data_IF_692257194934
#
_entry.id   IF_692257194934
#
_cell.length_a   1.000
_cell.length_b   1.000
_cell.length_c   1.000
_cell.angle_alpha   90.00
_cell.angle_beta   90.00
_cell.angle_gamma   90.00
#
_symmetry.space_group_name_H-M   'P 1'
#
loop_
_entity.id
_entity.type
_entity.pdbx_description
1 polymer ?
#
# COMPACT_ATOMS: atom_id res chain seq x y z
N UNK A 1 2.74 28.35 -45.06
CA UNK A 1 1.55 28.03 -44.46
C UNK A 1 1.31 26.84 -42.96
N UNK A 2 2.53 26.09 -43.37
CA UNK A 2 3.01 25.11 -42.10
C UNK A 2 3.40 25.68 -40.36
N UNK A 3 3.27 27.25 -40.59
CA UNK A 3 3.59 27.76 -39.09
C UNK A 3 2.33 28.07 -38.47
N UNK A 4 1.02 28.33 -39.12
CA UNK A 4 -0.60 28.43 -38.65
C UNK A 4 -1.10 26.87 -38.23
N UNK A 5 -0.85 25.98 -38.49
CA UNK A 5 -0.77 24.49 -37.96
C UNK A 5 -0.49 24.28 -36.45
N UNK A 6 0.49 24.54 -36.47
CA UNK A 6 1.13 24.32 -35.03
C UNK A 6 1.07 25.24 -33.94
N UNK A 7 0.54 26.73 -34.15
CA UNK A 7 0.25 27.47 -33.63
C UNK A 7 -1.30 27.10 -33.19
N UNK A 8 -1.92 26.81 -33.84
CA UNK A 8 -3.48 26.01 -33.61
C UNK A 8 -3.63 24.65 -33.12
N UNK A 9 -2.71 23.74 -33.17
CA UNK A 9 -2.65 22.74 -32.21
C UNK A 9 -2.25 22.59 -31.00
N UNK A 10 -1.42 23.84 -30.55
CA UNK A 10 -0.38 24.01 -29.61
C UNK A 10 -1.89 24.70 -28.45
N UNK A 11 -2.41 25.99 -29.06
CA UNK A 11 -3.73 26.30 -28.76
C UNK A 11 -4.80 25.50 -27.54
N UNK A 12 -5.06 24.65 -29.13
CA UNK A 12 -5.77 23.32 -28.78
C UNK A 12 -5.69 22.32 -27.00
N UNK A 13 -4.08 22.34 -27.51
CA UNK A 13 -3.46 21.03 -26.37
C UNK A 13 -3.97 21.75 -25.15
N UNK A 14 -3.01 23.19 -25.11
CA UNK A 14 -2.94 24.27 -23.94
C UNK A 14 -4.70 24.32 -23.02
N UNK A 15 -5.52 24.55 -23.99
CA UNK A 15 -6.95 24.89 -23.77
C UNK A 15 -7.22 23.67 -23.22
N UNK A 16 -7.48 22.41 -23.35
CA UNK A 16 -7.96 21.05 -22.76
C UNK A 16 -7.18 20.48 -21.81
N UNK A 17 -5.66 21.11 -21.42
CA UNK A 17 -4.76 21.07 -20.86
C UNK A 17 -5.27 22.34 -19.25
N UNK A 18 -5.50 23.22 -19.97
CA UNK A 18 -5.99 23.80 -19.42
C UNK A 18 -7.66 23.70 -17.96
N UNK A 19 -8.22 23.15 -19.16
CA UNK A 19 -9.70 23.07 -18.47
C UNK A 19 -9.60 21.77 -17.64
N UNK A 20 -8.95 20.93 -18.11
CA UNK A 20 -8.58 18.94 -17.20
C UNK A 20 -7.72 20.06 -15.85
N UNK A 21 -6.98 20.88 -16.23
CA UNK A 21 -6.31 21.20 -14.60
C UNK A 21 -7.26 22.31 -13.74
N UNK A 22 -8.16 23.09 -14.47
CA UNK A 22 -9.08 23.35 -13.72
C UNK A 22 -10.58 22.41 -12.80
N UNK A 23 -10.74 21.69 -14.18
CA UNK A 23 -11.79 20.50 -13.22
C UNK A 23 -11.06 19.31 -12.42
N UNK A 24 -9.85 19.11 -11.98
CA UNK A 24 -8.94 18.42 -11.49
C UNK A 24 -7.83 18.89 -10.39
N UNK A 25 -7.88 19.66 -9.62
CA UNK A 25 -7.30 20.54 -8.85
C UNK A 25 -5.94 19.61 -8.06
N UNK A 26 -6.49 18.52 -7.79
CA UNK A 26 -5.47 17.60 -7.38
C UNK A 26 -4.45 16.64 -8.42
N UNK A 27 -5.06 16.49 -9.37
CA UNK A 27 -3.74 16.17 -10.57
C UNK A 27 -2.50 16.92 -10.46
N UNK A 28 -2.04 18.40 -10.61
CA UNK A 28 -0.90 18.58 -10.73
C UNK A 28 -0.02 18.45 -9.12
N UNK A 29 -0.95 18.18 -8.36
CA UNK A 29 -0.55 18.14 -6.86
C UNK A 29 -0.26 16.67 -6.66
N UNK A 30 -1.05 15.71 -7.19
CA UNK A 30 -0.79 14.37 -7.51
C UNK A 30 0.99 14.32 -8.38
N UNK A 31 0.77 14.90 -9.28
CA UNK A 31 1.98 14.91 -10.57
C UNK A 31 2.97 15.45 -10.10
N UNK A 32 2.96 16.46 -9.14
CA UNK A 32 4.48 17.14 -8.87
C UNK A 32 4.99 16.51 -7.27
N UNK A 33 4.06 15.27 -6.68
CA UNK A 33 4.71 14.45 -5.48
C UNK A 33 5.31 13.35 -6.43
N UNK A 34 4.65 12.67 -7.64
CA UNK A 34 5.32 11.36 -8.38
C UNK A 34 5.99 11.98 -8.81
N UNK A 35 6.51 13.10 -9.71
CA UNK A 35 7.70 13.35 -9.83
C UNK A 35 9.03 13.60 -8.26
N UNK A 36 8.06 14.50 -7.55
CA UNK A 36 9.46 14.39 -6.51
C UNK A 36 10.05 12.77 -5.82
N UNK A 37 9.10 12.32 -5.88
CA UNK A 37 9.23 10.31 -5.63
C UNK A 37 10.26 9.76 -6.53
N UNK A 38 9.85 10.03 -7.79
CA UNK A 38 10.81 9.55 -8.91
C UNK A 38 12.14 10.32 -8.63
N UNK A 39 12.19 11.60 -8.61
CA UNK A 39 13.53 12.38 -8.52
C UNK A 39 14.50 11.45 -7.43
N UNK A 40 13.93 11.13 -6.48
CA UNK A 40 14.86 10.43 -5.76
C UNK A 40 15.21 8.82 -5.99
N UNK A 41 14.52 8.28 -7.01
CA UNK A 41 15.50 7.56 -7.53
C UNK A 41 16.96 7.50 -8.20
N UNK A 42 17.10 9.17 -8.64
CA UNK A 42 17.96 9.84 -9.18
C UNK A 42 18.80 10.98 -8.77
N UNK A 43 19.81 11.14 -8.47
CA UNK A 43 20.43 12.60 -7.61
C UNK A 43 20.71 13.54 -8.76
N UNK A 44 21.13 13.23 -10.05
CA UNK A 44 21.04 14.35 -10.94
C UNK A 44 19.92 14.96 -11.76
N UNK A 45 18.90 14.25 -11.76
CA UNK A 45 17.82 14.66 -12.04
C UNK A 45 16.63 15.50 -11.44
N UNK A 46 17.35 15.61 -9.99
CA UNK A 46 16.72 16.48 -9.12
C UNK A 46 17.30 17.74 -9.22
N UNK A 47 18.23 17.95 -9.68
CA UNK A 47 18.90 19.58 -10.26
C UNK A 47 17.92 20.14 -11.53
N UNK A 48 17.47 19.18 -12.74
CA UNK A 48 17.24 19.18 -13.69
C UNK A 48 15.83 19.81 -13.48
N UNK A 49 14.89 18.73 -12.95
CA UNK A 49 13.54 19.31 -12.66
C UNK A 49 13.73 20.39 -11.75
N UNK A 50 14.59 20.72 -10.44
CA UNK A 50 14.39 21.88 -10.03
C UNK A 50 15.12 23.37 -10.65
N UNK A 51 15.24 23.00 -11.64
CA UNK A 51 15.58 24.17 -12.85
C UNK A 51 14.56 24.17 -13.94
N UNK A 52 14.18 23.17 -14.10
CA UNK A 52 13.10 23.01 -15.27
C UNK A 52 11.53 23.89 -14.20
N UNK A 53 10.96 23.74 -12.84
CA UNK A 53 10.38 24.11 -12.29
C UNK A 53 10.50 25.45 -11.81
N UNK A 54 11.75 26.03 -11.77
CA UNK A 54 12.24 27.24 -11.61
C UNK A 54 11.71 28.07 -12.80
N UNK A 55 12.26 27.17 -13.76
CA UNK A 55 12.03 28.15 -14.85
C UNK A 55 10.39 28.32 -15.62
N UNK A 56 9.32 27.68 -15.12
CA UNK A 56 8.32 27.51 -15.62
C UNK A 56 7.42 27.97 -14.37
N UNK A 57 8.18 28.55 -13.19
CA UNK A 57 7.93 29.44 -12.33
C UNK A 57 8.14 30.70 -12.65
N UNK A 58 9.15 31.07 -13.44
CA UNK A 58 9.44 32.43 -13.76
C UNK A 58 9.09 32.63 -14.84
N UNK A 59 8.07 31.83 -15.93
CA UNK A 59 6.86 31.80 -16.69
C UNK A 59 5.73 32.23 -16.16
N UNK A 60 5.14 31.32 -15.33
CA UNK A 60 3.90 31.49 -14.75
C UNK A 60 4.03 32.76 -13.91
N UNK A 61 4.95 33.15 -13.01
CA UNK A 61 5.17 34.96 -12.32
C UNK A 61 4.50 35.99 -13.70
N UNK A 62 4.72 35.51 -14.63
CA UNK A 62 4.18 36.73 -16.40
C UNK A 62 2.13 36.53 -16.04
N UNK A 63 1.59 35.56 -15.11
CA UNK A 63 0.15 35.23 -15.19
C UNK A 63 -0.19 35.27 -13.73
N UNK A 64 -0.86 35.73 -12.78
CA UNK A 64 -1.14 35.96 -12.01
C UNK A 64 -1.64 35.34 -10.78
N UNK A 65 -2.19 34.33 -11.96
CA UNK A 65 -2.99 32.65 -10.83
C UNK A 65 -1.30 31.50 -10.84
N UNK A 66 -0.01 31.81 -11.55
CA UNK A 66 0.85 30.56 -11.90
C UNK A 66 1.77 31.14 -10.67
N UNK A 67 1.96 31.91 -10.20
CA UNK A 67 2.78 31.55 -9.03
C UNK A 67 2.38 31.11 -7.84
N UNK A 68 1.17 31.33 -7.18
CA UNK A 68 0.47 30.19 -6.08
C UNK A 68 0.81 29.05 -6.55
N UNK A 69 0.37 28.89 -7.61
CA UNK A 69 0.57 27.54 -8.10
C UNK A 69 1.79 26.53 -8.45
N UNK A 70 2.77 27.27 -8.86
CA UNK A 70 3.98 26.66 -8.79
C UNK A 70 4.74 27.11 -7.41
N UNK A 71 4.65 27.79 -6.80
CA UNK A 71 4.86 27.38 -5.13
C UNK A 71 4.72 26.11 -4.48
N UNK A 72 3.29 25.65 -4.29
CA UNK A 72 2.48 24.65 -4.58
C UNK A 72 2.92 23.58 -4.81
N UNK A 73 3.45 23.19 -6.17
CA UNK A 73 3.81 22.16 -6.93
C UNK A 73 5.88 21.83 -6.45
N UNK A 74 5.78 23.28 -6.18
CA UNK A 74 7.31 23.01 -5.29
C UNK A 74 7.27 22.34 -4.27
N UNK A 75 6.52 22.99 -3.19
CA UNK A 75 6.17 22.32 -2.06
C UNK A 75 6.20 20.60 -2.34
N UNK A 76 5.17 20.72 -3.00
CA UNK A 76 5.14 19.07 -3.09
C UNK A 76 5.90 18.04 -3.66
N UNK A 77 6.51 18.54 -4.78
CA UNK A 77 8.01 17.48 -5.01
C UNK A 77 8.83 17.45 -3.97
N UNK A 78 8.62 18.77 -3.38
CA UNK A 78 10.18 18.62 -2.07
C UNK A 78 9.37 17.79 -1.16
N UNK A 79 8.13 17.93 -1.23
CA UNK A 79 7.72 16.43 0.05
C UNK A 79 7.19 15.62 -0.43
N UNK A 80 7.73 14.88 -1.61
CA UNK A 80 7.76 14.39 -2.66
C UNK A 80 9.08 13.40 -2.25
N UNK A 81 10.46 14.49 -2.71
CA UNK A 81 11.17 13.74 -2.85
C UNK A 81 11.81 13.25 -0.95
N UNK A 82 11.75 14.18 -0.67
CA UNK A 82 12.06 13.65 1.62
C UNK A 82 10.96 12.80 1.67
N UNK A 83 9.75 12.26 1.56
CA UNK A 83 9.20 11.24 1.95
C UNK A 83 10.18 9.51 1.00
N UNK A 84 10.25 10.08 -0.43
CA UNK A 84 10.60 8.79 -0.75
C UNK A 84 12.18 8.66 -0.40
N UNK A 85 13.01 10.09 -0.31
CA UNK A 85 14.46 9.57 0.32
C UNK A 85 14.96 8.86 1.27
N UNK A 86 13.55 9.69 2.30
CA UNK A 86 13.50 8.65 3.70
C UNK A 86 13.48 6.98 3.64
N UNK A 87 12.86 6.71 2.51
CA UNK A 87 12.71 4.79 2.26
C UNK A 87 13.55 4.74 1.61
N UNK A 88 14.29 5.31 0.25
CA UNK A 88 15.26 4.97 -0.11
C UNK A 88 16.55 5.14 0.32
N UNK A 89 16.71 5.82 1.07
CA UNK A 89 18.47 6.23 1.89
C UNK A 89 18.19 6.35 3.13
N UNK A 90 17.61 5.09 4.02
CA UNK A 90 17.10 5.51 5.28
C UNK A 90 18.32 5.35 6.34
N UNK A 91 18.54 5.96 6.93
CA UNK A 91 19.75 6.46 8.16
C UNK A 91 19.47 5.42 9.07
N UNK A 92 19.98 4.31 8.81
CA UNK A 92 20.27 3.37 9.59
C UNK A 92 21.30 3.59 10.95
N UNK A 93 20.91 3.11 12.21
CA UNK A 93 21.72 3.53 13.19
C UNK A 93 22.61 2.08 13.39
N UNK A 94 23.61 2.30 13.97
CA UNK A 94 24.30 0.98 14.50
C UNK A 94 23.84 0.05 14.92
N UNK A 95 22.57 0.38 15.46
CA UNK A 95 21.85 -0.81 16.21
C UNK A 95 21.05 -1.65 15.40
N UNK A 96 20.92 -1.45 13.63
CA UNK A 96 20.15 -1.95 13.19
C UNK A 96 20.92 -3.12 12.62
N UNK A 97 20.03 -4.23 12.15
CA UNK A 97 20.10 -6.00 11.79
C UNK A 97 21.29 -5.61 10.82
N UNK A 98 20.44 -5.11 9.51
CA UNK A 98 21.74 -4.90 8.16
C UNK A 98 23.11 -4.49 8.23
N UNK A 99 23.46 -3.50 9.49
CA UNK A 99 24.80 -3.23 9.84
C UNK A 99 25.70 -4.14 10.43
N UNK A 100 24.97 -5.34 10.87
CA UNK A 100 25.94 -6.27 11.70
C UNK A 100 26.29 -6.91 10.58
N UNK A 101 27.24 -8.08 10.97
CA UNK A 101 27.66 -9.30 10.06
C UNK A 101 26.56 -10.22 10.29
N UNK A 102 26.26 -10.31 9.09
CA UNK A 102 24.70 -11.18 8.95
C UNK A 102 25.20 -12.79 9.02
N UNK A 103 26.15 -13.01 8.80
CA UNK A 103 26.81 -14.65 8.94
C UNK A 103 27.01 -14.91 9.94
N UNK A 104 27.48 -14.11 11.20
CA UNK A 104 27.62 -13.90 12.71
C UNK A 104 26.40 -14.08 13.52
N UNK A 105 25.05 -14.20 12.59
CA UNK A 105 23.77 -13.87 13.16
C UNK A 105 22.96 -15.74 13.26
N UNK A 106 23.13 -15.92 14.23
CA UNK A 106 22.43 -17.52 14.21
C UNK A 106 21.37 -17.83 14.57
N UNK A 107 20.32 -16.84 15.42
CA UNK A 107 19.35 -16.52 15.94
C UNK A 107 18.73 -15.08 15.97
N UNK A 108 17.29 -15.48 16.28
CA UNK A 108 16.95 -13.99 15.76
C UNK A 108 15.70 -14.08 16.78
N UNK A 109 14.79 -12.96 17.34
CA UNK A 109 13.80 -12.83 18.35
C UNK A 109 13.05 -11.48 17.80
N UNK A 110 11.33 -11.72 17.73
CA UNK A 110 11.21 -10.38 17.67
C UNK A 110 9.32 -11.03 16.96
N UNK A 111 8.71 -9.94 16.99
CA UNK A 111 7.22 -9.93 16.45
C UNK A 111 6.95 -10.28 14.97
N UNK A 112 6.29 -10.96 14.60
CA UNK A 112 5.60 -10.83 13.32
C UNK A 112 4.57 -9.38 13.08
N UNK A 113 4.68 -9.02 12.44
CA UNK A 113 4.32 -7.69 11.51
C UNK A 113 3.29 -7.77 10.97
N UNK A 114 3.24 -8.69 10.15
CA UNK A 114 2.33 -9.56 8.87
C UNK A 114 1.97 -11.03 8.96
N UNK A 115 0.55 -11.46 9.02
CA UNK A 115 0.61 -12.91 9.22
C UNK A 115 1.28 -13.35 7.66
N UNK A 116 1.68 -14.91 8.17
CA UNK A 116 2.53 -15.17 7.50
C UNK A 116 1.87 -15.88 6.14
N UNK A 117 2.81 -15.65 5.13
CA UNK A 117 2.38 -16.06 3.28
C UNK A 117 2.27 -17.48 3.10
N UNK A 118 1.68 -18.61 3.54
CA UNK A 118 1.25 -19.97 3.07
C UNK A 118 1.62 -20.08 1.55
N UNK A 119 2.47 -20.58 1.28
CA UNK A 119 2.71 -20.90 -0.10
C UNK A 119 2.77 -22.71 -0.21
N UNK A 120 2.54 -23.81 -1.30
CA UNK A 120 2.18 -25.01 -1.02
C UNK A 120 3.26 -25.79 -0.34
N UNK A 121 4.59 -25.67 0.15
CA UNK A 121 5.25 -26.33 0.84
C UNK A 121 6.25 -25.07 1.55
N UNK A 122 5.90 -23.95 1.36
CA UNK A 122 6.91 -22.83 2.45
C UNK A 122 6.00 -21.81 2.76
N UNK A 123 6.42 -21.53 4.63
CA UNK A 123 5.30 -20.25 5.18
C UNK A 123 6.88 -19.06 4.97
N UNK A 124 6.11 -17.89 4.31
CA UNK A 124 6.87 -16.53 4.22
C UNK A 124 6.50 -16.21 6.06
N UNK A 125 7.87 -15.75 6.30
CA UNK A 125 7.49 -14.97 7.41
C UNK A 125 8.21 -13.92 7.80
N UNK A 126 7.39 -12.44 8.04
CA UNK A 126 7.67 -11.07 8.22
C UNK A 126 7.68 -10.78 9.19
N UNK A 127 8.83 -10.27 10.41
CA UNK A 127 9.48 -10.41 11.27
C UNK A 127 9.89 -9.01 11.72
N UNK A 128 9.52 -8.01 12.57
CA UNK A 128 10.50 -6.99 13.31
C UNK A 128 11.20 -7.51 14.45
N UNK A 129 12.56 -7.54 14.28
CA UNK A 129 13.50 -7.97 14.97
C UNK A 129 13.88 -7.05 16.47
N UNK A 130 14.03 -7.80 17.42
CA UNK A 130 14.16 -7.20 19.06
C UNK A 130 15.65 -7.30 19.59
N UNK A 131 15.94 -8.89 19.48
CA UNK A 131 17.19 -9.67 19.61
C UNK A 131 18.01 -10.09 18.20
N UNK A 132 19.38 -10.21 18.20
CA UNK A 132 19.99 -11.17 16.96
C UNK A 132 20.89 -11.58 18.21
N UNK A 133 21.33 -13.20 17.82
CA UNK A 133 22.25 -13.65 18.60
C UNK A 133 23.59 -13.79 17.90
N UNK A 134 24.67 -13.26 18.31
CA UNK A 134 25.72 -12.99 17.53
C UNK A 134 26.86 -13.19 18.48
N UNK A 135 27.68 -14.07 18.13
CA UNK A 135 28.92 -14.23 19.05
C UNK A 135 28.59 -14.86 20.33
N UNK A 136 27.87 -16.03 20.27
CA UNK A 136 27.07 -16.31 21.90
C UNK A 136 26.41 -15.38 22.91
N UNK A 137 25.95 -14.07 22.51
CA UNK A 137 25.72 -13.32 23.29
C UNK A 137 24.10 -12.72 22.54
N UNK A 138 23.21 -12.49 23.04
CA UNK A 138 21.98 -11.95 22.54
C UNK A 138 22.11 -10.06 22.66
N UNK A 139 22.40 -9.21 21.47
CA UNK A 139 22.33 -7.98 21.10
C UNK A 139 20.96 -7.68 20.83
N UNK A 140 20.54 -5.82 21.35
CA UNK A 140 19.28 -5.56 20.96
C UNK A 140 19.82 -5.02 19.80
N UNK A 141 18.74 -5.34 18.87
CA UNK A 141 18.62 -4.53 17.16
C UNK A 141 17.43 -4.16 16.79
N UNK A 142 17.47 -3.34 15.56
CA UNK A 142 16.15 -2.77 14.83
C UNK A 142 16.01 -3.52 13.91
N UNK A 143 15.29 -3.68 13.13
CA UNK A 143 15.04 -3.75 11.66
C UNK A 143 13.98 -5.17 11.46
N UNK A 144 13.66 -5.14 9.93
CA UNK A 144 12.16 -6.01 9.43
C UNK A 144 13.28 -6.86 8.66
N UNK A 145 12.81 -8.14 8.60
CA UNK A 145 13.56 -9.17 8.10
C UNK A 145 12.79 -10.44 7.01
N UNK A 146 12.93 -10.63 6.48
CA UNK A 146 11.52 -11.54 5.67
C UNK A 146 12.50 -13.05 5.11
N UNK A 147 12.07 -13.93 6.61
CA UNK A 147 12.45 -15.02 6.26
C UNK A 147 11.13 -16.26 5.14
N UNK A 148 12.21 -17.03 4.62
CA UNK A 148 11.43 -18.04 4.05
C UNK A 148 11.65 -19.76 4.76
N UNK A 149 10.91 -20.34 5.47
CA UNK A 149 10.48 -21.24 6.23
C UNK A 149 10.54 -22.77 5.14
N UNK A 150 10.95 -23.53 5.33
CA UNK A 150 10.52 -24.71 4.66
C UNK A 150 9.59 -25.98 5.39
N UNK A 151 8.39 -25.32 5.30
CA UNK A 151 7.41 -26.44 6.66
C UNK A 151 6.13 -25.20 6.53
N UNK A 152 5.07 -26.01 6.54
CA UNK A 152 3.93 -25.24 7.03
C UNK A 152 3.27 -25.10 8.27
N UNK A 153 3.52 -23.43 8.72
CA UNK A 153 3.23 -22.60 9.59
C UNK A 153 2.25 -21.82 9.66
N UNK A 154 1.25 -21.15 10.55
CA UNK A 154 0.44 -20.49 10.27
C UNK A 154 0.74 -19.67 11.36
N UNK A 155 1.49 -18.38 11.24
CA UNK A 155 1.79 -17.53 11.90
C UNK A 155 1.03 -16.56 12.12
N UNK A 156 -0.33 -16.04 13.31
CA UNK A 156 -0.71 -14.88 13.47
C UNK A 156 0.51 -13.28 13.71
N UNK A 157 -0.26 -12.47 13.01
CA UNK A 157 0.33 -10.92 13.38
C UNK A 157 0.32 -10.55 14.92
N UNK A 158 1.46 -10.08 15.27
CA UNK A 158 2.01 -9.76 16.81
C UNK A 158 2.17 -10.71 17.51
N UNK A 159 2.56 -12.09 17.19
CA UNK A 159 3.30 -13.71 17.50
C UNK A 159 5.11 -13.01 17.98
N UNK A 160 5.29 -13.64 18.82
CA UNK A 160 6.74 -13.25 19.33
C UNK A 160 6.98 -14.65 19.09
N UNK A 161 8.08 -14.47 18.21
CA UNK A 161 8.91 -15.89 18.03
C UNK A 161 10.56 -15.81 17.85
N UNK A 162 10.96 -17.16 18.56
CA UNK A 162 12.36 -17.29 18.18
C UNK A 162 12.79 -18.08 16.82
N UNK A 163 13.95 -18.14 16.11
CA UNK A 163 13.72 -18.88 15.02
C UNK A 163 15.66 -18.60 15.14
N UNK A 164 16.00 -19.82 14.63
CA UNK A 164 17.21 -20.13 13.86
C UNK A 164 17.48 -19.39 12.65
N UNK A 165 18.28 -18.59 11.86
CA UNK A 165 18.15 -18.22 10.92
C UNK A 165 19.83 -18.34 9.95
N UNK A 166 19.34 -18.63 9.03
CA UNK A 166 20.59 -18.02 7.44
C UNK A 166 20.51 -16.51 6.74
N UNK A 167 21.26 -15.65 7.24
CA UNK A 167 20.44 -13.69 6.77
C UNK A 167 21.91 -13.65 5.84
N UNK A 168 21.04 -12.84 4.63
CA UNK A 168 21.88 -12.28 3.73
C UNK A 168 20.83 -10.71 3.28
N UNK A 169 21.33 -10.17 2.18
CA UNK A 169 21.23 -8.65 2.01
C UNK A 169 20.62 -9.23 0.54
N UNK A 170 19.27 -8.50 0.15
CA UNK A 170 18.51 -9.06 -0.81
C UNK A 170 19.13 -8.46 -2.06
N UNK A 171 19.81 -9.23 -2.47
CA UNK A 171 20.02 -9.35 -4.43
C UNK A 171 19.14 -8.59 -5.32
N UNK A 172 19.24 -7.79 -5.86
CA UNK A 172 18.60 -7.38 -7.43
C UNK A 172 19.37 -7.93 -8.84
N UNK A 173 18.43 -8.16 -9.55
CA UNK A 173 18.63 -8.53 -10.78
C UNK A 173 19.25 -7.99 -11.52
N UNK A 174 20.79 -7.95 -12.32
CA UNK A 174 21.37 -6.75 -12.96
C UNK A 174 20.71 -6.47 -14.42
N UNK A 175 19.43 -7.09 -14.45
CA UNK A 175 18.87 -7.15 -16.25
C UNK A 175 18.13 -5.79 -16.36
N UNK A 176 18.80 -4.84 -17.05
CA UNK A 176 18.21 -3.82 -17.50
C UNK A 176 16.35 -4.23 -17.81
N UNK A 177 15.73 -3.15 -16.87
CA UNK A 177 14.20 -3.20 -17.25
C UNK A 177 13.74 -4.54 -16.58
N UNK A 178 14.16 -5.06 -15.89
CA UNK A 178 14.02 -6.02 -14.46
C UNK A 178 13.07 -5.90 -13.74
N UNK A 179 12.33 -6.38 -12.83
CA UNK A 179 11.62 -5.90 -11.91
C UNK A 179 12.89 -6.19 -10.55
N UNK A 180 13.26 -4.95 -9.94
CA UNK A 180 14.10 -4.60 -9.06
C UNK A 180 13.64 -5.32 -7.70
N UNK A 181 13.14 -6.53 -7.45
CA UNK A 181 13.17 -6.56 -6.13
C UNK A 181 13.44 -6.28 -4.88
N UNK A 182 15.05 -5.82 -4.69
CA UNK A 182 15.51 -5.52 -3.42
C UNK A 182 15.08 -4.16 -3.35
N UNK A 183 14.87 -3.26 -4.33
CA UNK A 183 14.05 -1.78 -3.88
C UNK A 183 12.70 -2.29 -3.37
N UNK A 184 11.74 -2.79 -3.71
CA UNK A 184 10.62 -3.52 -3.22
C UNK A 184 10.81 -3.53 -1.58
N UNK A 185 11.74 -4.71 -1.30
CA UNK A 185 11.83 -4.94 -0.16
C UNK A 185 12.39 -3.97 0.91
N UNK A 186 13.24 -2.90 0.27
CA UNK A 186 13.75 -1.42 0.93
C UNK A 186 12.30 -0.91 1.18
N UNK A 187 11.55 -0.84 0.32
CA UNK A 187 10.41 0.54 0.48
C UNK A 187 9.44 -0.48 1.55
N UNK A 188 9.59 -1.59 1.91
CA UNK A 188 8.66 -2.22 2.64
C UNK A 188 9.62 -2.17 4.21
N UNK A 189 11.08 -1.38 4.17
CA UNK A 189 11.71 -1.66 5.45
C UNK A 189 12.59 -2.82 5.51
N UNK A 190 12.23 -3.84 4.79
CA UNK A 190 13.02 -5.05 5.10
C UNK A 190 14.50 -4.96 4.01
N UNK A 191 15.51 -4.59 4.95
CA UNK A 191 16.87 -4.51 4.37
C UNK A 191 17.20 -6.40 4.37
N UNK A 192 16.78 -6.52 5.13
CA UNK A 192 17.54 -8.26 5.43
C UNK A 192 16.16 -9.51 5.05
N UNK A 193 17.07 -10.62 3.92
CA UNK A 193 15.81 -11.63 4.06
C UNK A 193 16.73 -12.72 4.49
N UNK A 194 16.37 -13.95 4.70
CA UNK A 194 17.14 -15.15 4.88
C UNK A 194 16.05 -16.69 4.85
N UNK A 195 16.45 -17.83 5.58
CA UNK A 195 15.86 -18.78 5.32
C UNK A 195 15.99 -19.28 7.05
N UNK A 196 14.85 -19.76 7.45
CA UNK A 196 14.83 -20.63 8.82
C UNK A 196 15.23 -21.21 8.73
N UNK A 197 16.31 -22.17 9.73
CA UNK A 197 17.04 -23.21 9.12
C UNK A 197 16.06 -24.38 10.67
N UNK A 198 15.35 -23.64 11.23
CA UNK A 198 14.52 -24.85 12.47
C UNK A 198 12.90 -23.92 12.31
N UNK A 199 12.26 -25.32 12.84
CA UNK A 199 11.27 -24.85 13.00
C UNK A 199 10.20 -23.26 14.12
N UNK A 200 9.92 -22.34 13.74
CA UNK A 200 10.38 -20.99 14.74
C UNK A 200 9.49 -21.32 16.19
N UNK A 201 9.98 -20.94 17.01
CA UNK A 201 9.60 -21.44 18.57
C UNK A 201 8.29 -20.00 18.57
N UNK A 202 7.43 -20.17 18.57
CA UNK A 202 6.30 -19.29 19.68
C UNK A 202 6.68 -19.19 21.39
N UNK A 203 7.22 -18.07 21.23
CA UNK A 203 7.55 -17.47 22.63
C UNK A 203 6.08 -16.96 23.33
N UNK A 204 5.66 -16.22 22.74
CA UNK A 204 4.38 -15.33 23.11
C UNK A 204 3.31 -15.32 21.57
N UNK A 205 1.77 -15.28 22.07
CA UNK A 205 0.69 -15.21 20.95
C UNK A 205 -0.42 -14.08 21.66
N UNK A 206 0.20 -12.25 21.22
CA UNK A 206 -0.72 -11.91 21.44
C UNK A 206 -1.46 -11.67 20.58
N UNK A 207 -2.50 -12.50 21.01
CA UNK A 207 -3.62 -12.34 20.15
C UNK A 207 -4.85 -11.00 20.21
N UNK A 208 -4.76 -10.30 19.17
CA UNK A 208 -5.38 -9.05 18.98
C UNK A 208 -6.75 -9.31 18.56
N UNK A 209 -7.84 -8.75 19.16
CA UNK A 209 -9.24 -9.16 18.52
C UNK A 209 -9.64 -9.04 17.33
N UNK A 210 -8.78 -8.52 16.25
CA UNK A 210 -8.43 -8.61 14.89
C UNK A 210 -7.95 -9.99 14.84
N UNK A 211 -7.29 -10.08 15.57
CA UNK A 211 -7.10 -11.97 15.09
C UNK A 211 -7.72 -13.12 15.62
N UNK A 212 -8.81 -12.85 16.28
CA UNK A 212 -9.87 -13.40 16.49
C UNK A 212 -10.52 -13.67 15.85
N UNK A 213 -10.86 -12.08 15.55
CA UNK A 213 -12.37 -11.95 14.27
C UNK A 213 -11.84 -13.00 13.16
N UNK A 214 -10.66 -13.00 13.03
CA UNK A 214 -9.72 -13.64 11.29
C UNK A 214 -10.14 -14.92 11.80
N UNK A 215 -9.56 -15.64 12.96
CA UNK A 215 -9.64 -17.06 13.35
C UNK A 215 -11.35 -17.56 13.25
N UNK A 216 -12.31 -16.85 13.47
CA UNK A 216 -13.47 -16.77 13.63
C UNK A 216 -14.18 -17.13 12.15
N UNK A 217 -13.66 -16.34 11.10
CA UNK A 217 -13.73 -16.27 9.77
C UNK A 217 -12.82 -17.38 8.96
N UNK A 218 -11.82 -18.02 9.30
CA UNK A 218 -11.40 -18.98 8.83
C UNK A 218 -11.79 -19.98 9.49
N UNK A 219 -12.36 -20.60 10.92
CA UNK A 219 -13.31 -21.66 10.83
C UNK A 219 -14.26 -21.85 10.39
N UNK A 220 -14.89 -20.65 10.25
CA UNK A 220 -16.61 -20.95 9.47
C UNK A 220 -16.47 -21.39 8.07
N UNK A 221 -14.95 -20.61 7.25
CA UNK A 221 -14.88 -21.10 6.23
C UNK A 221 -14.20 -22.70 5.75
N UNK A 222 -14.00 -23.17 7.18
CA UNK A 222 -13.17 -24.32 6.77
C UNK A 222 -14.32 -25.34 6.79
N UNK A 223 -15.42 -25.56 6.57
CA UNK A 223 -16.60 -26.02 5.94
C UNK A 223 -16.75 -26.33 5.05
N UNK A 224 -16.30 -25.21 3.71
CA UNK A 224 -16.26 -25.52 2.47
C UNK A 224 -14.87 -26.36 1.68
N UNK A 225 -15.48 -26.76 1.09
CA UNK A 225 -14.43 -27.92 0.21
C UNK A 225 -12.94 -27.03 -0.08
N UNK A 226 -12.19 -27.78 -0.41
CA UNK A 226 -10.70 -26.80 -0.43
C UNK A 226 -10.40 -26.40 -1.80
N UNK A 227 -11.43 -26.18 -3.05
CA UNK A 227 -11.50 -25.40 -4.52
C UNK A 227 -12.52 -24.25 -3.62
N UNK A 228 -13.36 -24.11 -3.13
CA UNK A 228 -14.11 -23.45 -2.77
C UNK A 228 -13.47 -22.82 -1.58
N UNK A 229 -12.60 -23.09 -0.63
CA UNK A 229 -12.36 -22.88 0.70
C UNK A 229 -11.44 -20.98 0.14
N UNK A 230 -10.36 -21.99 -0.65
CA UNK A 230 -9.20 -20.80 -1.24
C UNK A 230 -10.00 -19.76 -2.02
N UNK A 231 -10.79 -19.76 -2.65
CA UNK A 231 -11.58 -19.02 -3.30
C UNK A 231 -12.35 -17.64 -2.36
N UNK A 232 -12.97 -18.31 -1.10
CA UNK A 232 -13.73 -17.51 -0.31
C UNK A 232 -12.82 -16.67 0.41
N UNK A 233 -11.76 -17.26 1.10
CA UNK A 233 -10.29 -16.64 1.56
C UNK A 233 -10.15 -15.91 0.72
N UNK A 234 -9.92 -15.57 -0.24
CA UNK A 234 -9.23 -14.84 -1.50
C UNK A 234 -10.02 -13.44 -1.41
N UNK A 235 -11.47 -13.42 -1.28
CA UNK A 235 -12.89 -12.90 -1.48
C UNK A 235 -12.71 -12.09 -0.61
N UNK A 236 -13.14 -12.83 0.80
CA UNK A 236 -13.51 -12.36 2.12
C UNK A 236 -12.45 -11.16 2.84
N UNK A 237 -11.17 -12.12 2.58
CA UNK A 237 -10.20 -12.11 3.75
C UNK A 237 -8.88 -11.55 3.15
N UNK A 238 -8.88 -11.41 1.81
CA UNK A 238 -8.16 -11.15 1.14
C UNK A 238 -6.79 -11.96 0.65
N UNK A 239 -6.91 -13.48 1.31
CA UNK A 239 -6.14 -14.21 1.71
C UNK A 239 -5.73 -15.11 0.49
N UNK A 240 -5.00 -15.51 -0.80
CA UNK A 240 -4.67 -16.43 -1.74
C UNK A 240 -3.65 -17.52 -1.79
N UNK A 241 -3.25 -17.74 -0.43
CA UNK A 241 -2.18 -18.49 0.36
C UNK A 241 -3.22 -20.09 0.05
N UNK A 242 -4.09 -20.57 -0.18
CA UNK A 242 -5.13 -21.60 -0.30
C UNK A 242 -5.66 -21.72 -1.89
N UNK A 243 -5.15 -20.97 -2.68
CA UNK A 243 -6.03 -21.29 -4.18
C UNK A 243 -4.94 -22.33 -4.45
N UNK A 244 -5.67 -22.89 -5.10
CA UNK A 244 -5.15 -24.51 -5.94
C UNK A 244 -4.94 -23.55 -7.50
N UNK A 245 -3.69 -24.34 -7.65
CA UNK A 245 -3.10 -24.10 -8.92
C UNK A 245 -3.56 -24.13 -10.24
N UNK A 246 -4.58 -25.08 -10.58
CA UNK A 246 -5.68 -25.57 -11.68
C UNK A 246 -6.39 -24.62 -11.58
N UNK A 247 -7.32 -23.93 -10.29
CA UNK A 247 -8.42 -22.82 -10.02
C UNK A 247 -7.49 -21.13 -10.94
N UNK A 248 -6.25 -21.07 -10.49
CA UNK A 248 -5.52 -19.99 -10.44
C UNK A 248 -5.08 -20.12 -11.93
N UNK A 249 -4.79 -21.20 -12.91
CA UNK A 249 -4.56 -21.10 -14.46
C UNK A 249 -5.79 -20.85 -14.74
N UNK A 250 -6.90 -21.48 -14.51
CA UNK A 250 -8.08 -21.17 -14.92
C UNK A 250 -8.42 -19.30 -15.23
N UNK A 251 -8.27 -19.09 -13.63
CA UNK A 251 -8.92 -17.46 -13.29
C UNK A 251 -7.18 -16.41 -14.40
N UNK A 252 -6.03 -17.45 -14.80
CA UNK A 252 -5.22 -16.69 -16.03
C UNK A 252 -5.76 -16.66 -17.10
N UNK A 253 -6.08 -17.63 -17.72
CA UNK A 253 -6.47 -18.16 -18.93
C UNK A 253 -7.27 -17.48 -19.47
N UNK A 254 -8.58 -17.44 -18.76
CA UNK A 254 -9.87 -16.25 -18.57
C UNK A 254 -10.06 -14.93 -18.02
N UNK A 255 -8.74 -14.47 -17.99
CA UNK A 255 -8.42 -12.70 -17.85
C UNK A 255 -8.73 -12.81 -16.43
N UNK A 256 -9.84 -13.07 -15.62
CA UNK A 256 -10.21 -12.32 -14.71
C UNK A 256 -9.75 -12.60 -13.39
N UNK A 257 -8.03 -13.00 -13.18
CA UNK A 257 -7.64 -12.95 -12.30
C UNK A 257 -7.72 -11.76 -11.16
N UNK A 258 -8.18 -10.81 -11.61
CA UNK A 258 -8.23 -9.73 -10.77
C UNK A 258 -9.24 -9.58 -9.76
N UNK A 259 -10.53 -10.30 -9.96
CA UNK A 259 -11.37 -10.52 -9.17
C UNK A 259 -11.16 -11.35 -7.40
N UNK A 260 -9.98 -12.30 -8.15
CA UNK A 260 -9.06 -12.92 -6.56
C UNK A 260 -8.91 -11.90 -6.01
N UNK A 261 -8.60 -10.28 -6.51
CA UNK A 261 -8.43 -9.68 -5.15
C UNK A 261 -9.19 -8.63 -4.66
N UNK A 262 -9.12 -8.00 -3.83
CA UNK A 262 -10.31 -7.24 -2.90
C UNK A 262 -10.10 -6.22 -3.67
N UNK A 263 -11.35 -5.82 -4.56
CA UNK A 263 -11.14 -4.88 -5.49
C UNK A 263 -12.05 -3.72 -5.14
N UNK A 264 -12.38 -2.16 -5.58
CA UNK A 264 -13.19 -1.57 -5.53
C UNK A 264 -14.55 -2.09 -5.83
N UNK A 265 -14.84 -3.21 -6.83
CA UNK A 265 -16.29 -3.68 -6.41
C UNK A 265 -16.48 -4.77 -4.72
N UNK A 266 -15.52 -5.09 -4.36
CA UNK A 266 -15.89 -5.44 -3.29
C UNK A 266 -16.48 -4.26 -1.96
N UNK A 267 -15.24 -3.32 -2.42
CA UNK A 267 -15.23 -2.49 -1.20
C UNK A 267 -16.75 -1.43 -1.83
N UNK A 268 -17.23 -1.23 -3.03
CA UNK A 268 -18.69 -0.63 -3.02
C UNK A 268 -19.53 -1.57 -2.80
N UNK A 269 -19.47 -2.60 -3.01
CA UNK A 269 -20.96 -3.65 -2.18
C UNK A 269 -20.54 -3.84 -0.96
N UNK A 270 -19.77 -3.65 -0.70
CA UNK A 270 -19.73 -3.43 0.81
C UNK A 270 -20.66 -2.02 1.53
N UNK A 271 -20.02 -1.45 0.96
CA UNK A 271 -20.32 0.48 1.36
C UNK A 271 -22.30 0.71 0.96
N UNK A 272 -22.74 -0.49 0.16
CA UNK A 272 -23.70 -0.31 0.07
C UNK A 272 -24.32 -1.38 1.40
N UNK A 273 -24.12 -1.98 1.75
CA UNK A 273 -24.49 -3.47 2.73
C UNK A 273 -24.73 -2.35 4.05
N UNK A 274 -23.44 -1.88 4.10
CA UNK A 274 -22.99 -1.04 5.10
C UNK A 274 -24.42 -0.01 5.52
N UNK A 275 -24.48 0.69 4.30
CA UNK A 275 -25.52 1.88 4.36
C UNK A 275 -26.96 1.30 4.41
N UNK A 276 -27.01 0.02 3.94
CA UNK A 276 -28.34 -0.46 4.29
C UNK A 276 -28.60 -1.07 5.75
N UNK A 277 -27.47 -1.37 6.17
CA UNK A 277 -27.68 -2.00 7.80
C UNK A 277 -27.86 -0.77 8.65
N UNK A 278 -27.02 0.07 8.31
CA UNK A 278 -27.30 1.18 9.27
C UNK A 278 -28.62 1.78 9.21
N UNK A 279 -29.11 1.55 8.25
CA UNK A 279 -30.65 1.95 8.04
C UNK A 279 -31.60 1.15 8.68
N UNK A 280 -31.26 -0.08 8.35
CA UNK A 280 -32.50 -1.06 9.40
C UNK A 280 -32.12 -0.44 10.89
N UNK A 281 -30.98 -0.32 11.40
CA UNK A 281 -30.56 0.01 12.69
C UNK A 281 -31.09 1.12 13.38
N UNK A 282 -31.43 2.14 12.62
CA UNK A 282 -31.95 3.44 13.08
C UNK A 282 -33.24 3.41 12.55
N UNK A 283 -33.52 2.70 11.55
CA UNK A 283 -35.23 2.58 11.51
C UNK A 283 -35.84 1.66 13.04
N UNK A 284 -35.03 0.59 13.75
CA UNK A 284 -35.29 -0.33 14.25
C UNK A 284 -35.92 1.06 15.98
N UNK A 285 -34.13 1.58 15.78
CA UNK A 285 -34.62 2.76 17.08
C UNK A 285 -35.58 4.05 16.46
N UNK A 286 -36.37 3.68 15.85
CA UNK A 286 -37.33 4.73 15.26
C UNK A 286 -35.81 6.39 15.29
N UNK A 287 -34.72 6.74 14.72
CA UNK A 287 -34.00 7.54 14.26
C UNK A 287 -34.53 7.89 13.06
N UNK A 288 -34.78 9.30 12.78
CA UNK A 288 -34.46 9.57 11.66
C UNK A 288 -33.90 10.38 11.21
N UNK A 289 -32.94 10.28 10.02
CA UNK A 289 -31.19 11.26 10.01
C UNK A 289 -31.51 11.45 8.21
N UNK A 290 -30.48 12.22 7.95
CA UNK A 290 -30.64 13.02 6.47
C UNK A 290 -29.83 11.53 5.53
N UNK A 291 -29.88 11.56 4.77
CA UNK A 291 -28.94 10.76 3.66
C UNK A 291 -27.85 10.40 3.46
N UNK A 292 -27.15 12.28 3.74
CA UNK A 292 -25.68 12.30 4.07
C UNK A 292 -25.13 11.71 5.59
N UNK A 293 -25.71 11.76 6.21
CA UNK A 293 -25.00 11.33 8.04
C UNK A 293 -25.64 9.81 7.33
N UNK A 294 -26.87 9.32 7.15
CA UNK A 294 -26.21 8.03 6.74
C UNK A 294 -25.16 7.44 6.37
N UNK A 295 -25.03 8.25 5.36
CA UNK A 295 -23.35 7.62 4.59
C UNK A 295 -22.28 7.99 5.16
N UNK A 296 -22.50 9.28 6.27
CA UNK A 296 -21.31 8.81 6.96
C UNK A 296 -21.09 8.09 8.05
N UNK A 297 -22.33 7.64 8.34
CA UNK A 297 -22.19 6.89 9.54
C UNK A 297 -22.19 5.24 8.72
N UNK A 298 -21.63 4.77 7.34
CA UNK A 298 -21.28 3.35 6.70
C UNK A 298 -20.03 3.42 6.90
N UNK A 299 -19.02 4.25 6.39
CA UNK A 299 -17.70 4.50 6.29
C UNK A 299 -16.74 3.93 7.61
N UNK A 300 -17.46 4.08 8.66
CA UNK A 300 -16.54 3.16 9.55
C UNK A 300 -16.43 1.27 9.48
N UNK A 301 -17.73 1.35 8.65
CA UNK A 301 -17.70 0.12 8.61
C UNK A 301 -16.98 -0.99 7.54
N UNK A 302 -16.80 0.13 6.47
CA UNK A 302 -15.96 0.11 5.46
C UNK A 302 -14.98 0.39 6.00
N UNK A 303 -14.21 0.83 6.66
CA UNK A 303 -13.05 1.43 6.86
C UNK A 303 -12.45 -0.12 7.92
N UNK A 304 -13.33 -0.15 8.58
CA UNK A 304 -13.42 -1.37 9.75
C UNK A 304 -13.13 -2.92 9.11
N UNK A 305 -13.45 -3.08 7.94
CA UNK A 305 -13.02 -4.15 6.81
C UNK A 305 -11.89 -4.13 5.89
N UNK A 306 -11.40 -2.59 5.52
CA UNK A 306 -10.08 -2.10 5.10
C UNK A 306 -9.20 -3.08 5.93
N UNK A 307 -9.28 -2.33 7.07
CA UNK A 307 -8.37 -2.74 8.29
C UNK A 307 -8.81 -4.30 8.82
N UNK A 308 -9.63 -5.34 8.85
CA UNK A 308 -9.98 -6.42 8.66
C UNK A 308 -8.86 -7.19 7.31
N UNK A 309 -9.17 -6.77 6.49
CA UNK A 309 -8.25 -7.34 5.44
C UNK A 309 -6.68 -7.04 5.22
N UNK A 310 -6.24 -6.06 6.04
CA UNK A 310 -4.89 -6.01 6.46
C UNK A 310 -4.91 -4.51 4.89
N UNK A 311 -5.51 -4.04 4.83
CA UNK A 311 -5.58 -2.84 3.85
C UNK A 311 -4.41 -2.94 2.48
N UNK A 312 -5.02 -4.00 1.38
CA UNK A 312 -4.49 -4.02 0.62
C UNK A 312 -4.45 -2.92 -0.49
N UNK A 313 -3.74 -2.23 -1.81
CA UNK A 313 -3.72 -1.20 -1.76
C UNK A 313 -5.20 -0.89 -2.64
N UNK A 314 -5.40 -1.57 -3.46
CA UNK A 314 -6.61 -1.57 -3.85
C UNK A 314 -8.10 -1.21 -3.03
N UNK A 315 -8.04 -1.99 -1.92
CA UNK A 315 -8.99 -1.12 -1.59
C UNK A 315 -8.92 -0.31 -0.10
N UNK A 316 -7.67 0.42 -0.34
CA UNK A 316 -7.34 1.48 0.19
C UNK A 316 -7.96 2.63 -0.62
N UNK A 317 -7.74 2.32 -2.42
CA UNK A 317 -7.90 2.90 -2.97
C UNK A 317 -9.64 3.22 -2.94
N UNK A 318 -10.45 2.27 -2.66
CA UNK A 318 -11.89 2.56 -2.88
C UNK A 318 -12.04 2.85 -1.77
N UNK A 319 -11.52 3.08 -0.39
CA UNK A 319 -12.18 3.23 0.17
C UNK A 319 -12.28 4.96 0.36
N UNK A 320 -10.89 5.05 0.43
CA UNK A 320 -10.27 6.47 -0.06
C UNK A 320 -11.94 7.64 -0.79
N UNK A 321 -11.85 6.64 -2.05
CA UNK A 321 -13.00 7.20 -3.07
C UNK A 321 -14.15 7.42 -2.50
N UNK A 322 -14.72 6.47 -1.99
CA UNK A 322 -15.75 6.62 -1.17
C UNK A 322 -16.01 7.50 -0.34
N UNK A 323 -14.87 7.82 0.87
CA UNK A 323 -14.72 8.67 1.92
C UNK A 323 -15.22 10.02 1.03
N UNK A 324 -13.68 10.47 0.09
CA UNK A 324 -13.91 11.82 -0.79
C UNK A 324 -15.66 11.83 -1.28
N UNK A 325 -15.95 11.03 -1.77
CA UNK A 325 -17.23 10.96 -2.40
C UNK A 325 -18.57 11.31 -1.39
N UNK A 326 -18.54 10.39 0.09
CA UNK A 326 -19.45 10.69 0.56
C UNK A 326 -19.10 12.27 1.64
N UNK A 327 -17.95 12.60 1.51
CA UNK A 327 -17.27 14.32 1.76
C UNK A 327 -18.40 14.90 0.35
N UNK A 328 -17.73 15.11 -0.71
CA UNK A 328 -18.00 15.76 -1.96
C UNK A 328 -19.87 15.86 -2.26
N UNK A 329 -20.44 15.09 -1.71
CA UNK A 329 -22.08 14.91 -1.92
C UNK A 329 -22.49 15.69 -0.97
N UNK A 330 -22.00 15.38 0.51
CA UNK A 330 -22.51 15.99 1.35
C UNK A 330 -22.14 17.62 1.86
N UNK A 331 -21.02 18.17 1.21
CA UNK A 331 -20.93 19.61 0.96
C UNK A 331 -21.46 20.07 0.04
N UNK A 332 -22.02 19.54 -1.24
CA UNK A 332 -22.88 20.18 -2.35
C UNK A 332 -21.70 20.38 -3.65
N UNK A 333 -20.53 19.53 -3.28
CA UNK A 333 -19.57 20.13 -4.23
C UNK A 333 -19.81 19.00 -5.63
N UNK A 334 -19.27 19.92 -6.63
CA UNK A 334 -18.98 18.93 -7.83
C UNK A 334 -18.47 18.01 -7.73
N UNK A 335 -18.88 16.30 -7.80
CA UNK A 335 -18.23 15.20 -8.16
C UNK A 335 -17.30 15.08 -9.17
N UNK A 336 -15.87 14.43 -9.72
CA UNK A 336 -15.24 14.39 -10.64
C UNK A 336 -14.69 12.90 -10.11
N UNK A 337 -14.71 11.83 -11.19
CA UNK A 337 -14.43 10.64 -11.02
C UNK A 337 -12.71 10.80 -10.97
N UNK A 338 -12.34 11.69 -12.05
CA UNK A 338 -10.90 11.79 -12.33
C UNK A 338 -9.92 12.40 -11.44
N UNK A 339 -10.91 13.96 -10.54
CA UNK A 339 -9.95 14.68 -9.47
C UNK A 339 -10.40 13.04 -8.16
N UNK A 340 -10.98 12.89 -7.97
CA UNK A 340 -11.59 11.63 -6.94
C UNK A 340 -10.22 10.33 -6.75
N UNK A 341 -10.07 9.98 -8.09
CA UNK A 341 -8.61 8.81 -8.08
C UNK A 341 -7.11 9.90 -7.63
N UNK A 342 -7.19 11.05 -8.68
CA UNK A 342 -5.93 11.47 -7.60
C UNK A 342 -6.12 11.90 -6.46
N UNK A 343 -6.98 13.19 -5.30
CA UNK A 343 -7.06 12.47 -4.35
C UNK A 343 -6.81 11.12 -3.60
N UNK A 344 -7.18 10.14 -3.82
CA UNK A 344 -7.21 9.05 -3.46
C UNK A 344 -5.11 8.76 -3.69
N UNK A 345 -5.17 8.73 -4.77
CA UNK A 345 -3.59 8.62 -5.42
C UNK A 345 -2.33 9.56 -4.32
N UNK A 346 -3.26 10.79 -3.90
CA UNK A 346 -2.17 11.73 -3.14
C UNK A 346 -2.08 11.14 -2.13
N UNK A 347 -3.09 10.84 -1.42
CA UNK A 347 -3.33 10.40 0.29
C UNK A 347 -2.43 9.19 0.54
N UNK A 348 -2.16 8.22 -0.58
CA UNK A 348 -1.83 7.36 -0.85
C UNK A 348 -0.55 7.30 -0.59
N UNK A 349 -0.17 8.20 -1.86
CA UNK A 349 1.34 8.22 -1.93
C UNK A 349 2.23 9.12 -0.18
N UNK A 350 1.57 9.85 -0.01
CA UNK A 350 1.81 10.88 1.00
C UNK A 350 2.36 9.86 2.38
N UNK A 351 1.16 8.68 2.74
CA UNK A 351 1.41 8.15 3.80
C UNK A 351 2.21 6.80 3.15
N UNK A 352 2.25 6.25 2.23
CA UNK A 352 2.82 5.23 2.18
C UNK A 352 3.35 5.25 0.98
N UNK A 353 4.78 6.11 0.25
CA UNK A 353 5.58 6.20 -0.87
C UNK A 353 6.02 5.09 -1.65
N UNK A 354 6.05 3.95 -0.25
CA UNK A 354 6.18 2.82 -0.99
C UNK A 354 5.14 2.34 -2.51
N UNK A 355 3.95 2.54 -2.31
CA UNK A 355 2.80 2.07 -3.15
C UNK A 355 3.05 2.75 -4.90
N UNK A 356 4.05 3.72 -4.76
CA UNK A 356 4.16 4.43 -5.90
C UNK A 356 4.54 2.82 -7.47
#
# INVERSE_FOLDING_TARGET
MEKRTEKGLNSTVFFILKDFYFKSPFSPLCASLVTGMLLANCEWLFFCVSAFISLLGLFCISKKVGAKACFLALIFAALGYWNASKILNPKLGKDHISQLSLEEITKVEGYTFKPSDLSMQRTTIYLEVKRAFVNNKWIKVKGRLKLNYRGKLQLNQGAFIRVKVKLRKPTGYFNPGSFQYHKYLQRQGILVIGSALSPPEILNTSKSTLTLIREHYLYALSFASPKTRGILKALILGQRDEILQDVRELFQITGVSHILAVSGIHVSVLFLFSTYFVKIILKWLHINISKNILTFLSLPLVWGYIYLVGGPPSALRAGLMFTTTVFLVSFYRPFSAVNNLFIAAFFILLINPSSL
#
